data_IF_628666658628
#
_entry.id   IF_628666658628
#
_cell.length_a   1.000
_cell.length_b   1.000
_cell.length_c   1.000
_cell.angle_alpha   90.00
_cell.angle_beta   90.00
_cell.angle_gamma   90.00
#
_symmetry.space_group_name_H-M   'P 1'
#
loop_
_entity.id
_entity.type
_entity.pdbx_description
1 polymer ?
#
# COMPACT_ATOMS: atom_id res chain seq x y z
N UNK A 1 -19.54 -1.09 5.74
CA UNK A 1 -20.85 -1.24 5.57
C UNK A 1 -21.31 -2.25 6.87
N UNK A 2 -22.56 -1.98 6.98
CA UNK A 2 -23.14 -2.67 8.15
C UNK A 2 -23.12 -4.22 8.14
N UNK A 3 -22.94 -4.80 7.05
CA UNK A 3 -22.54 -6.65 6.59
C UNK A 3 -20.82 -6.17 7.57
N UNK A 4 -20.05 -5.79 6.99
CA UNK A 4 -18.81 -5.60 7.64
C UNK A 4 -18.58 -5.48 8.81
N UNK A 5 -19.59 -4.95 9.22
CA UNK A 5 -19.85 -4.35 11.10
C UNK A 5 -19.72 -5.92 11.53
N UNK A 6 -20.74 -6.39 11.04
CA UNK A 6 -21.60 -7.97 11.52
C UNK A 6 -20.37 -8.61 11.38
N UNK A 7 -20.21 -9.01 10.30
CA UNK A 7 -18.96 -10.18 10.15
C UNK A 7 -17.89 -10.03 11.25
N UNK A 8 -17.28 -8.84 11.51
CA UNK A 8 -16.08 -7.81 12.17
C UNK A 8 -16.64 -9.02 13.74
N UNK A 9 -17.93 -7.96 14.28
CA UNK A 9 -18.64 -8.33 15.79
C UNK A 9 -18.32 -9.98 15.69
N UNK A 10 -19.01 -10.70 14.68
CA UNK A 10 -19.38 -11.96 14.96
C UNK A 10 -17.80 -12.95 14.61
N UNK A 11 -16.70 -12.74 13.60
CA UNK A 11 -15.21 -13.02 14.12
C UNK A 11 -14.81 -13.16 14.92
N UNK A 12 -14.70 -11.70 15.48
CA UNK A 12 -13.85 -10.99 16.97
C UNK A 12 -14.58 -12.01 18.27
N UNK A 13 -16.14 -12.35 18.00
CA UNK A 13 -16.61 -13.57 19.12
C UNK A 13 -16.03 -15.24 18.97
N UNK A 14 -15.78 -15.56 17.52
CA UNK A 14 -15.91 -16.56 16.89
C UNK A 14 -14.55 -16.96 17.39
N UNK A 15 -13.60 -16.15 17.39
CA UNK A 15 -11.80 -16.51 17.35
C UNK A 15 -11.68 -15.59 18.68
N UNK A 16 -12.05 -15.68 19.69
CA UNK A 16 -11.90 -14.90 20.85
C UNK A 16 -10.44 -15.50 21.29
N UNK A 17 -11.15 -16.92 21.83
CA UNK A 17 -9.86 -18.06 22.37
C UNK A 17 -8.86 -18.61 21.54
N UNK A 18 -8.92 -18.88 20.06
CA UNK A 18 -7.95 -19.52 19.21
C UNK A 18 -6.57 -18.45 18.84
N UNK A 19 -6.33 -19.38 18.03
CA UNK A 19 -4.72 -18.69 17.34
C UNK A 19 -5.06 -17.47 16.19
N UNK A 20 -6.66 -17.08 16.01
CA UNK A 20 -5.99 -15.99 15.29
C UNK A 20 -6.42 -14.49 15.35
N UNK A 21 -5.46 -14.20 15.47
CA UNK A 21 -4.87 -13.10 16.33
C UNK A 21 -5.05 -11.06 15.26
N UNK A 22 -5.49 -11.59 14.02
CA UNK A 22 -6.08 -10.58 13.28
C UNK A 22 -7.03 -10.68 12.30
N UNK A 23 -7.25 -9.76 11.67
CA UNK A 23 -8.27 -10.09 10.70
C UNK A 23 -7.68 -8.91 9.21
N UNK A 24 -7.91 -9.48 7.95
CA UNK A 24 -7.19 -8.48 6.70
C UNK A 24 -8.65 -8.28 6.12
N UNK A 25 -8.66 -6.75 5.92
CA UNK A 25 -9.96 -6.24 5.15
C UNK A 25 -9.36 -5.72 3.84
N UNK A 26 -10.62 -6.35 2.87
CA UNK A 26 -10.37 -5.84 1.52
C UNK A 26 -11.12 -4.91 1.27
N UNK A 27 -10.20 -3.28 0.49
CA UNK A 27 -10.91 -2.33 0.25
C UNK A 27 -11.32 -1.87 -1.10
N UNK A 28 -12.37 -1.23 -0.89
CA UNK A 28 -12.95 -0.56 -2.16
C UNK A 28 -12.73 0.79 -2.78
N UNK A 29 -11.50 0.86 -3.03
CA UNK A 29 -11.15 2.04 -3.47
C UNK A 29 -11.62 3.43 -4.14
N UNK A 30 -12.07 4.45 -3.48
CA UNK A 30 -13.14 5.53 -4.60
C UNK A 30 -12.27 6.26 -5.09
N UNK A 31 -12.07 6.81 -5.85
CA UNK A 31 -10.84 7.98 -7.10
C UNK A 31 -12.13 8.92 -7.75
N UNK A 32 -12.31 9.92 -7.91
CA UNK A 32 -12.85 11.25 -8.70
C UNK A 32 -14.29 10.55 -8.35
N UNK A 33 -14.72 10.01 -7.69
CA UNK A 33 -16.52 9.74 -7.17
C UNK A 33 -16.44 7.89 -7.75
N UNK A 34 -15.90 7.28 -8.27
CA UNK A 34 -15.61 6.38 -9.05
C UNK A 34 -15.01 5.21 -8.48
N UNK A 35 -15.70 4.10 -7.92
CA UNK A 35 -15.11 3.11 -7.77
C UNK A 35 -13.64 2.18 -8.99
N UNK A 36 -12.39 2.10 -8.22
CA UNK A 36 -11.26 1.68 -8.97
C UNK A 36 -11.53 0.36 -8.94
N UNK A 37 -11.63 -0.47 -9.88
CA UNK A 37 -11.61 -2.07 -9.68
C UNK A 37 -10.64 -2.50 -10.64
N UNK A 38 -9.93 -1.90 -11.59
CA UNK A 38 -9.19 -2.07 -12.48
C UNK A 38 -7.43 -1.92 -11.44
N UNK A 39 -6.28 -1.34 -12.56
CA UNK A 39 -5.63 -1.52 -12.24
C UNK A 39 -4.55 -1.71 -11.25
N UNK A 40 -5.08 -2.82 -10.61
CA UNK A 40 -4.52 -3.34 -9.26
C UNK A 40 -4.57 -2.50 -8.05
N UNK A 41 -5.74 -1.37 -8.24
CA UNK A 41 -6.20 -1.00 -6.92
C UNK A 41 -7.64 -2.01 -6.33
N UNK A 42 -7.86 -2.63 -6.76
CA UNK A 42 -8.92 -3.76 -6.19
C UNK A 42 -8.51 -5.38 -6.56
N UNK A 43 -8.36 -6.06 -5.40
CA UNK A 43 -8.53 -5.76 -3.67
C UNK A 43 -7.43 -5.00 -3.48
N UNK A 44 -7.71 -3.88 -2.52
CA UNK A 44 -6.37 -3.46 -1.57
C UNK A 44 -6.37 -4.27 -0.35
N UNK A 45 -5.68 -5.16 0.43
CA UNK A 45 -5.68 -6.46 1.31
C UNK A 45 -4.95 -5.05 2.46
N UNK A 46 -5.85 -4.88 3.66
CA UNK A 46 -4.40 -4.91 4.92
C UNK A 46 -4.91 -5.41 6.24
N UNK A 47 -4.57 -6.11 6.81
CA UNK A 47 -4.41 -5.85 8.45
C UNK A 47 -4.73 -4.88 9.24
N UNK A 48 -5.83 -4.65 9.44
CA UNK A 48 -6.79 -3.46 10.12
C UNK A 48 -7.42 -4.00 11.88
N UNK A 49 -7.55 -5.01 12.03
CA UNK A 49 -7.87 -5.50 13.07
C UNK A 49 -7.45 -6.29 13.43
N UNK A 50 -7.11 -6.17 15.07
CA UNK A 50 -6.07 -7.38 15.97
C UNK A 50 -6.11 -7.36 17.07
N UNK A 51 -5.61 -8.30 17.83
CA UNK A 51 -5.34 -8.72 19.64
C UNK A 51 -4.58 -7.32 19.66
N UNK A 52 -4.48 -6.57 20.44
CA UNK A 52 -3.73 -5.63 21.16
C UNK A 52 -2.24 -6.08 21.56
N UNK A 53 -2.48 -7.40 22.17
CA UNK A 53 -1.31 -7.71 22.93
C UNK A 53 -0.40 -8.91 21.89
N UNK A 54 -1.40 -9.51 20.51
CA UNK A 54 -0.72 -10.48 19.86
C UNK A 54 -0.25 -9.25 18.47
N UNK A 55 -0.35 -8.11 18.86
CA UNK A 55 0.29 -7.50 17.38
C UNK A 55 0.77 -5.76 17.79
N UNK A 56 1.42 -5.55 17.03
CA UNK A 56 2.25 -4.06 16.77
C UNK A 56 2.11 -3.59 15.47
N UNK A 57 2.11 -2.00 15.23
CA UNK A 57 2.46 -1.41 14.07
C UNK A 57 4.36 -1.45 13.89
N UNK A 58 4.68 -1.50 12.80
CA UNK A 58 5.90 -1.71 12.35
C UNK A 58 6.55 -0.46 12.21
N UNK A 59 7.82 -0.48 13.02
CA UNK A 59 8.85 1.14 12.76
C UNK A 59 9.11 1.51 11.76
N UNK A 60 8.10 1.09 10.55
CA UNK A 60 9.10 1.88 9.33
C UNK A 60 8.44 2.68 8.93
N UNK A 61 9.36 3.60 8.42
CA UNK A 61 8.44 5.00 7.74
C UNK A 61 7.85 5.02 6.94
N UNK A 62 7.50 4.06 6.59
CA UNK A 62 6.38 4.36 5.17
C UNK A 62 5.93 2.66 5.63
N UNK A 63 4.62 2.95 6.22
CA UNK A 63 3.95 1.54 6.60
C UNK A 63 3.29 1.49 7.92
N UNK A 64 2.00 1.52 7.57
CA UNK A 64 0.98 1.06 8.99
C UNK A 64 0.70 -0.21 8.48
N UNK A 65 1.88 -1.11 8.59
CA UNK A 65 1.73 -2.39 8.40
C UNK A 65 1.76 -3.27 10.20
N UNK A 66 0.64 -3.82 10.46
CA UNK A 66 0.59 -4.65 11.32
C UNK A 66 1.35 -5.97 11.63
N UNK A 67 2.18 -5.97 12.05
CA UNK A 67 3.12 -7.12 12.60
C UNK A 67 2.62 -7.85 13.65
N UNK A 68 2.39 -9.30 13.46
CA UNK A 68 1.85 -10.14 14.23
C UNK A 68 2.73 -10.58 14.67
N UNK A 69 2.92 -10.60 16.32
CA UNK A 69 4.06 -11.41 17.07
C UNK A 69 3.71 -13.05 17.18
N UNK A 70 2.42 -13.46 16.78
CA UNK A 70 2.57 -14.70 16.94
C UNK A 70 0.82 -15.02 16.62
N UNK A 71 0.32 -16.27 16.50
CA UNK A 71 -0.70 -17.02 15.56
C UNK A 71 -0.84 -16.54 14.09
N UNK A 72 -1.98 -16.46 13.60
CA UNK A 72 -2.61 -16.23 12.12
C UNK A 72 -3.56 -14.94 11.70
N UNK A 73 -3.86 -14.57 10.57
CA UNK A 73 -4.92 -13.54 10.12
C UNK A 73 -5.74 -14.36 9.51
N UNK A 74 -6.79 -13.84 9.47
CA UNK A 74 -7.82 -15.06 8.82
C UNK A 74 -8.73 -13.07 7.33
N UNK A 75 -9.16 -13.45 6.83
CA UNK A 75 -9.39 -12.68 5.56
C UNK A 75 -10.91 -12.85 5.62
N UNK A 76 -11.10 -10.71 5.88
CA UNK A 76 -12.76 -10.77 5.78
C UNK A 76 -13.63 -11.38 4.34
N UNK A 77 -14.74 -11.35 4.58
CA UNK A 77 -15.53 -11.35 3.65
C UNK A 77 -15.92 -10.08 2.61
N UNK A 78 -16.59 -9.18 3.40
CA UNK A 78 -17.17 -8.26 3.09
C UNK A 78 -16.34 -7.07 2.89
N UNK A 79 -16.50 -6.31 1.74
CA UNK A 79 -15.09 -5.21 1.60
C UNK A 79 -15.76 -3.50 2.33
N UNK A 80 -14.57 -3.10 3.16
CA UNK A 80 -14.29 -2.23 3.24
C UNK A 80 -14.68 -0.82 2.39
N UNK A 81 -15.29 0.62 2.21
CA UNK A 81 -15.64 1.48 1.31
C UNK A 81 -14.05 2.40 1.89
N UNK A 82 -13.64 2.87 0.79
CA UNK A 82 -12.59 3.71 0.97
C UNK A 82 -12.45 4.72 0.42
N UNK A 83 -12.77 5.47 1.18
CA UNK A 83 -13.30 7.72 -0.18
C UNK A 83 -12.09 8.25 0.81
N UNK A 84 -10.55 7.98 0.88
CA UNK A 84 -9.47 8.88 1.55
C UNK A 84 -9.14 10.03 0.50
N UNK A 85 -9.80 9.70 -0.42
CA UNK A 85 -9.95 10.91 -1.83
C UNK A 85 -10.31 12.42 -1.55
N UNK A 86 -10.14 13.15 -1.03
CA UNK A 86 -10.79 14.69 -0.43
C UNK A 86 -10.59 15.70 -1.91
N UNK A 87 -9.60 16.14 -2.09
CA UNK A 87 -9.52 16.66 -3.49
C UNK A 87 -7.94 16.19 -4.12
N UNK A 88 -7.63 16.93 -5.25
CA UNK A 88 -5.84 16.48 -6.25
C UNK A 88 -4.96 17.15 -4.89
N UNK A 89 -5.48 18.39 -4.34
CA UNK A 89 -4.16 19.14 -3.76
C UNK A 89 -3.89 18.60 -2.71
N UNK A 90 -4.89 17.90 -1.51
CA UNK A 90 -4.38 16.88 -0.72
C UNK A 90 -4.23 15.98 -0.82
N UNK A 91 -4.56 15.08 -2.47
CA UNK A 91 -3.52 13.62 -2.38
C UNK A 91 -2.39 13.90 -3.47
N UNK A 92 -2.42 14.95 -3.74
CA UNK A 92 -0.55 15.42 -4.09
C UNK A 92 0.20 15.56 -2.93
N UNK A 93 0.19 16.81 -2.36
CA UNK A 93 1.09 16.59 -0.98
C UNK A 93 0.54 15.79 -0.18
N UNK A 94 -0.56 14.58 -0.05
CA UNK A 94 0.11 13.31 0.71
C UNK A 94 0.84 12.63 0.54
N UNK A 95 1.17 12.04 -1.07
CA UNK A 95 1.93 11.64 -2.02
C UNK A 95 3.49 12.04 -1.93
N UNK A 96 3.32 13.68 -1.88
CA UNK A 96 4.26 14.38 -1.40
C UNK A 96 5.37 13.56 -0.27
N UNK A 97 4.62 13.57 0.72
CA UNK A 97 4.90 13.34 2.12
C UNK A 97 5.32 11.54 1.94
N UNK A 98 4.27 11.14 1.30
CA UNK A 98 4.77 9.73 1.58
C UNK A 98 6.18 9.25 0.53
N UNK A 99 6.03 10.41 -0.41
CA UNK A 99 7.65 10.01 -1.18
C UNK A 99 9.20 10.53 0.04
N UNK A 100 8.61 11.42 0.94
CA UNK A 100 9.90 11.13 1.88
C UNK A 100 9.94 10.20 2.73
N UNK A 101 8.93 9.52 2.86
CA UNK A 101 9.08 8.44 4.07
C UNK A 101 9.62 7.27 3.51
N UNK A 102 8.97 7.10 1.96
CA UNK A 102 9.80 6.33 1.00
C UNK A 102 11.34 5.99 0.92
N UNK A 103 12.01 7.95 0.48
CA UNK A 103 13.12 8.14 0.63
C UNK A 103 13.92 7.19 2.02
N UNK A 104 13.19 7.57 2.91
CA UNK A 104 13.81 7.54 3.99
C UNK A 104 13.48 6.00 4.07
N UNK A 105 13.12 5.64 4.08
CA UNK A 105 13.28 4.11 3.88
C UNK A 105 13.81 3.03 3.15
N UNK A 106 14.21 3.82 2.17
CA UNK A 106 15.13 3.46 1.15
C UNK A 106 16.62 3.52 1.69
N UNK A 107 16.82 4.50 2.38
CA UNK A 107 18.55 4.41 2.89
C UNK A 107 18.25 3.99 4.21
N UNK A 108 17.48 3.80 4.94
CA UNK A 108 17.67 3.25 6.43
C UNK A 108 17.55 1.48 6.09
N UNK A 109 17.56 1.01 5.12
CA UNK A 109 17.35 -0.47 4.89
C UNK A 109 15.94 -0.97 5.59
N UNK A 110 15.43 -0.63 6.36
CA UNK A 110 14.60 -1.03 7.52
C UNK A 110 13.12 -1.94 6.67
N UNK A 111 13.76 -1.98 5.10
CA UNK A 111 12.47 -2.84 4.52
C UNK A 111 13.26 -3.95 4.38
N UNK A 112 14.38 -4.43 4.78
CA UNK A 112 14.97 -5.63 4.44
C UNK A 112 14.76 -6.73 5.88
N UNK A 113 13.93 -6.43 7.26
CA UNK A 113 13.39 -7.10 8.14
C UNK A 113 12.88 -7.61 8.33
N UNK A 114 12.88 -9.02 8.32
CA UNK A 114 11.85 -9.38 8.54
C UNK A 114 11.08 -9.62 9.21
N UNK A 115 9.34 -9.80 8.60
CA UNK A 115 8.20 -9.12 9.33
C UNK A 115 7.06 -10.06 9.03
N UNK A 116 6.25 -10.90 10.09
CA UNK A 116 5.22 -11.33 10.46
C UNK A 116 3.77 -10.52 9.82
N UNK A 117 3.74 -9.86 8.70
CA UNK A 117 2.60 -9.08 7.55
C UNK A 117 2.16 -10.00 6.64
N UNK A 118 0.90 -9.48 6.37
CA UNK A 118 0.30 -10.45 5.03
C UNK A 118 0.90 -10.81 4.58
N UNK A 119 0.29 -11.74 3.67
CA UNK A 119 1.22 -12.40 2.58
C UNK A 119 1.30 -11.23 1.27
N UNK A 120 -0.03 -10.16 0.99
CA UNK A 120 -0.13 -9.21 0.24
C UNK A 120 0.99 -7.93 0.64
N UNK A 121 0.94 -7.63 0.89
CA UNK A 121 2.30 -7.19 2.03
C UNK A 121 3.70 -7.42 1.66
N UNK A 122 3.86 -8.51 1.96
CA UNK A 122 4.86 -9.42 1.35
C UNK A 122 6.06 -9.81 0.02
N UNK A 123 4.27 -9.74 -0.77
CA UNK A 123 4.45 -9.92 -2.33
C UNK A 123 5.05 -8.75 -2.46
N UNK A 124 4.45 -7.58 -1.98
CA UNK A 124 4.94 -5.85 -2.65
C UNK A 124 6.10 -5.94 -2.41
N UNK A 125 6.73 -6.01 -1.18
CA UNK A 125 7.86 -5.83 -0.47
C UNK A 125 9.19 -6.65 -1.62
N UNK A 126 8.76 -8.06 -1.58
CA UNK A 126 10.02 -8.53 -2.59
C UNK A 126 9.81 -7.84 -3.93
N UNK A 127 8.92 -7.70 -5.02
CA UNK A 127 8.54 -7.45 -6.03
C UNK A 127 9.47 -5.62 -5.92
N UNK A 128 9.17 -5.09 -5.26
CA UNK A 128 9.76 -3.60 -4.87
C UNK A 128 11.33 -4.32 -4.70
N UNK A 129 11.83 -4.78 -3.97
CA UNK A 129 13.18 -4.96 -3.23
C UNK A 129 14.16 -5.40 -4.07
N UNK A 130 13.57 -6.46 -4.98
CA UNK A 130 13.79 -7.78 -5.77
C UNK A 130 14.09 -7.37 -7.22
N UNK A 131 13.03 -6.62 -7.52
CA UNK A 131 12.81 -5.97 -9.03
C UNK A 131 12.64 -4.59 -9.48
N UNK A 132 12.00 -4.07 -9.02
CA UNK A 132 11.85 -3.13 -8.92
C UNK A 132 12.98 -1.38 -8.97
N UNK A 133 13.63 -1.56 -7.80
CA UNK A 133 15.18 -0.95 -7.34
C UNK A 133 16.01 -1.16 -8.01
N UNK A 134 16.07 -2.52 -8.81
CA UNK A 134 17.15 -2.64 -10.01
C UNK A 134 17.26 -2.23 -11.44
N UNK A 135 15.59 -1.82 -11.55
CA UNK A 135 15.54 -0.98 -13.06
C UNK A 135 16.18 0.15 -13.00
N UNK A 136 16.69 0.66 -13.97
CA UNK A 136 17.34 2.51 -13.96
C UNK A 136 16.22 3.29 -13.47
N UNK A 137 16.24 4.33 -12.78
CA UNK A 137 15.43 5.01 -12.21
C UNK A 137 14.52 6.20 -13.57
N UNK A 138 13.56 6.68 -13.30
CA UNK A 138 12.53 6.83 -14.03
C UNK A 138 12.20 6.35 -15.13
N UNK A 139 12.85 5.03 -15.80
CA UNK A 139 12.83 4.27 -16.73
C UNK A 139 11.51 3.11 -15.80
N UNK A 140 11.87 2.85 -14.32
CA UNK A 140 10.95 1.65 -13.64
C UNK A 140 9.92 2.65 -12.98
N UNK A 141 9.58 3.75 -13.49
CA UNK A 141 8.36 4.67 -13.17
C UNK A 141 6.92 4.36 -14.29
N UNK A 142 7.94 4.58 -15.69
CA UNK A 142 7.24 4.50 -16.52
C UNK A 142 6.43 3.24 -16.68
N UNK A 143 7.96 2.40 -16.33
CA UNK A 143 6.98 0.39 -16.66
C UNK A 143 6.10 0.13 -15.42
N UNK A 144 6.37 0.55 -14.37
CA UNK A 144 5.00 0.46 -13.60
C UNK A 144 4.09 0.58 -13.99
N UNK A 145 3.79 2.59 -14.82
CA UNK A 145 2.63 3.13 -14.94
C UNK A 145 1.96 1.86 -16.25
N UNK A 146 2.86 1.85 -16.84
CA UNK A 146 2.38 0.63 -18.00
C UNK A 146 1.79 -0.52 -17.69
N UNK A 147 2.61 -1.35 -16.73
CA UNK A 147 2.22 -2.56 -15.98
C UNK A 147 0.68 -1.93 -15.75
N UNK A 148 0.45 -1.05 -14.51
CA UNK A 148 -0.71 -0.42 -14.32
C UNK A 148 -2.14 -0.18 -14.97
N UNK A 149 -1.74 0.55 -16.03
CA UNK A 149 -2.48 1.39 -17.03
C UNK A 149 -3.36 -0.22 -17.83
N UNK A 150 -1.89 -0.88 -18.66
CA UNK A 150 -2.73 -1.60 -19.70
C UNK A 150 -2.52 -3.30 -19.09
N UNK A 151 -1.69 -3.38 -18.54
CA UNK A 151 -1.95 -5.29 -17.96
C UNK A 151 -2.90 -5.72 -16.78
N UNK A 152 -2.75 -4.44 -15.99
CA UNK A 152 -3.83 -4.53 -14.56
C UNK A 152 -4.89 -3.68 -14.86
N UNK A 153 -4.87 -3.47 -16.56
CA UNK A 153 -6.57 -3.25 -17.49
C UNK A 153 -7.16 -1.65 -16.88
N UNK A 154 -6.06 -0.64 -15.89
CA UNK A 154 -6.45 0.44 -15.57
C UNK A 154 -7.61 1.64 -16.16
N UNK A 155 -7.00 1.40 -17.71
CA UNK A 155 -7.91 1.75 -18.49
C UNK A 155 -9.24 1.59 -18.47
N UNK A 156 -9.75 0.41 -17.91
CA UNK A 156 -11.58 0.60 -18.06
C UNK A 156 -11.71 0.97 -16.69
N UNK A 157 -11.24 1.67 -15.90
CA UNK A 157 -11.76 2.50 -15.30
C UNK A 157 -12.21 3.85 -15.53
N UNK A 158 -11.56 3.98 -16.79
CA UNK A 158 -12.48 5.38 -17.71
C UNK A 158 -11.32 6.60 -17.23
N UNK A 159 -11.45 7.74 -16.85
CA UNK A 159 -10.70 9.24 -16.54
C UNK A 159 -10.33 8.59 -15.09
N UNK A 160 -11.36 8.47 -14.22
CA UNK A 160 -10.54 8.01 -12.78
C UNK A 160 -9.51 6.90 -12.93
N UNK A 161 -9.38 6.43 -13.52
CA UNK A 161 -8.68 4.87 -13.68
C UNK A 161 -7.06 5.61 -14.45
N UNK A 162 -7.48 6.75 -15.40
CA UNK A 162 -6.08 6.76 -16.67
C UNK A 162 -5.67 7.91 -14.97
N UNK A 163 -6.25 8.85 -13.88
CA UNK A 163 -5.84 10.07 -13.35
C UNK A 163 -4.79 9.34 -12.11
N UNK A 164 -5.75 8.11 -11.99
CA UNK A 164 -5.48 7.23 -10.79
C UNK A 164 -3.72 6.92 -11.30
N UNK A 165 -3.90 5.90 -12.38
CA UNK A 165 -2.83 5.25 -12.66
C UNK A 165 -1.43 6.10 -12.98
N UNK A 166 -1.74 7.62 -13.31
CA UNK A 166 -0.67 8.52 -13.68
C UNK A 166 0.08 8.64 -12.48
N UNK A 167 -1.09 9.47 -11.46
CA UNK A 167 -0.19 9.97 -10.27
C UNK A 167 0.26 8.54 -9.03
N UNK A 168 -0.19 7.51 -9.09
CA UNK A 168 0.25 6.39 -8.08
C UNK A 168 1.33 5.64 -8.73
N UNK A 169 1.28 5.42 -9.58
CA UNK A 169 2.57 4.44 -10.63
C UNK A 169 3.34 5.23 -11.35
N UNK A 170 3.14 6.57 -11.45
CA UNK A 170 4.21 7.49 -12.79
C UNK A 170 4.81 8.57 -11.90
N UNK A 171 3.70 9.53 -11.60
CA UNK A 171 4.19 10.69 -10.87
C UNK A 171 4.65 10.29 -9.79
N UNK A 172 4.20 9.87 -8.21
CA UNK A 172 4.65 9.31 -7.16
C UNK A 172 5.92 8.53 -7.65
N UNK A 173 6.25 7.84 -8.10
CA UNK A 173 7.36 6.58 -8.13
C UNK A 173 8.53 7.45 -9.25
N UNK A 174 8.03 8.39 -9.81
CA UNK A 174 9.00 9.50 -10.33
C UNK A 174 9.69 10.73 -9.58
N UNK A 175 8.36 11.21 -8.26
CA UNK A 175 9.22 12.23 -7.20
C UNK A 175 10.00 11.13 -6.68
N UNK A 176 9.77 9.88 -6.09
CA UNK A 176 10.64 9.34 -4.95
C UNK A 176 12.10 9.02 -5.86
N UNK A 177 11.66 8.98 -7.08
CA UNK A 177 13.19 8.76 -7.46
C UNK A 177 14.06 9.93 -7.79
N UNK A 178 13.31 11.08 -8.05
CA UNK A 178 14.63 12.31 -8.28
C UNK A 178 14.14 12.45 -6.76
N UNK A 179 13.61 12.77 -5.84
CA UNK A 179 14.22 13.19 -4.19
C UNK A 179 15.57 12.01 -4.16
N UNK A 180 15.55 10.77 -4.22
CA UNK A 180 16.99 10.12 -4.18
C UNK A 180 17.97 10.72 -4.82
N UNK A 181 17.48 10.78 -6.21
CA UNK A 181 18.94 11.76 -7.07
C UNK A 181 19.34 12.89 -6.15
N UNK A 182 18.41 14.11 -5.62
CA UNK A 182 18.53 15.13 -5.30
C UNK A 182 19.53 14.72 -3.57
N UNK A 183 19.05 13.95 -3.27
CA UNK A 183 20.17 13.49 -1.94
C UNK A 183 21.65 12.91 -2.16
N UNK A 184 21.53 12.06 -3.32
CA UNK A 184 23.00 11.54 -3.81
C UNK A 184 23.32 13.04 -4.36
N UNK A 185 22.87 13.74 -4.96
CA UNK A 185 24.14 15.11 -5.56
C UNK A 185 24.52 16.14 -4.44
N UNK A 186 23.00 15.92 -3.26
CA UNK A 186 23.83 16.78 -2.24
C UNK A 186 25.49 16.09 -1.06
N UNK A 187 24.90 15.03 -0.82
CA UNK A 187 26.14 13.71 -0.34
C UNK A 187 27.22 14.17 -1.10
N UNK A 188 27.40 14.34 -2.06
CA UNK A 188 28.46 13.94 -3.08
C UNK A 188 29.17 16.05 -3.60
N UNK A 189 28.60 16.80 -2.72
CA UNK A 189 29.21 18.21 -2.68
C UNK A 189 29.60 18.48 -1.15
N UNK A 190 29.51 17.56 -0.15
CA UNK A 190 30.24 17.67 1.04
C UNK A 190 31.46 16.65 1.29
#
# INVERSE_FOLDING_TARGET
>A
TPELAQEIIESCRLHKDDDVNAFEMRFKVYFLGRFLKHGGAYPFCKINIFKKSKARFNERPLGDNIELSEGRYLQLKNDCLHYDYKNLSTFIHKHDWYADLEVQSYYSKLDNLEANISKAANVRKVLRNGIYYKLPRYFRAKMYYWYKFYIKLGFLDGEAGHVWAFLQAYFYRFVVDAKIAEQELMKNKN
#
